data_IF_606168783328
#
_entry.id   IF_606168783328
#
_cell.length_a   1.000
_cell.length_b   1.000
_cell.length_c   1.000
_cell.angle_alpha   90.00
_cell.angle_beta   90.00
_cell.angle_gamma   90.00
#
_symmetry.space_group_name_H-M   'P 1'
#
loop_
_entity.id
_entity.type
_entity.pdbx_description
1 polymer ?
#
# COMPACT_ATOMS: atom_id res chain seq x y z
N UNK A 1 -6.94 -17.26 28.55
CA UNK A 1 -5.68 -16.73 28.80
C UNK A 1 -5.91 -15.85 27.55
N UNK A 2 -6.87 -14.72 26.80
CA UNK A 2 -6.47 -14.07 25.69
C UNK A 2 -5.16 -13.56 25.57
N UNK A 3 -4.45 -14.23 24.33
CA UNK A 3 -3.77 -13.84 23.78
C UNK A 3 -3.78 -12.27 22.86
N UNK A 4 -3.88 -10.87 23.16
CA UNK A 4 -3.82 -9.63 23.03
C UNK A 4 -2.95 -9.78 21.77
N UNK A 5 -4.05 -9.79 20.34
CA UNK A 5 -3.63 -9.70 19.59
C UNK A 5 -2.38 -8.11 18.79
N UNK A 6 -1.85 -8.64 19.17
CA UNK A 6 -0.55 -7.06 19.03
C UNK A 6 -0.19 -7.51 16.77
N UNK A 7 -0.90 -6.44 16.73
CA UNK A 7 0.10 -6.19 15.18
C UNK A 7 -1.44 -5.71 14.25
N UNK A 8 -2.53 -4.79 14.86
CA UNK A 8 -3.82 -3.75 14.33
C UNK A 8 -2.71 -3.09 13.47
N UNK A 9 -2.92 -2.84 12.25
CA UNK A 9 -1.95 -2.15 11.46
C UNK A 9 -2.72 -0.93 11.34
N UNK A 10 -1.60 -0.17 12.77
CA UNK A 10 -1.79 1.45 12.56
C UNK A 10 -2.27 2.41 11.63
N UNK A 11 -1.88 2.15 10.51
CA UNK A 11 -2.75 3.61 9.27
C UNK A 11 -4.11 2.37 9.31
N UNK A 12 -4.59 1.67 9.37
CA UNK A 12 -5.53 1.28 9.35
C UNK A 12 -6.80 1.82 10.85
N UNK A 13 -6.07 1.44 11.68
CA UNK A 13 -6.26 2.16 12.98
C UNK A 13 -6.94 3.12 13.12
N UNK A 14 -6.03 4.19 12.40
CA UNK A 14 -6.30 6.10 12.69
C UNK A 14 -6.92 6.76 11.84
N UNK A 15 -6.82 5.86 10.37
CA UNK A 15 -7.04 6.43 9.66
C UNK A 15 -8.33 5.77 8.46
N UNK A 16 -9.56 6.11 8.35
CA UNK A 16 -10.93 5.87 7.57
C UNK A 16 -9.71 5.31 5.95
N UNK A 17 -10.79 4.62 5.14
CA UNK A 17 -10.21 4.18 4.15
C UNK A 17 -9.80 5.04 2.76
N UNK A 18 -11.07 6.48 3.06
CA UNK A 18 -10.89 7.37 1.67
C UNK A 18 -9.50 8.10 2.99
N UNK A 19 -9.67 8.39 3.99
CA UNK A 19 -8.32 9.09 4.39
C UNK A 19 -6.81 8.57 3.79
N UNK A 20 -6.75 7.08 4.01
CA UNK A 20 -5.93 6.51 3.75
C UNK A 20 -4.99 6.91 2.64
N UNK A 21 -6.05 6.38 1.01
CA UNK A 21 -6.29 6.50 -0.04
C UNK A 21 -5.55 8.57 -0.13
N UNK A 22 -6.14 9.28 0.19
CA UNK A 22 -6.49 10.66 -0.02
C UNK A 22 -4.79 10.97 0.45
N UNK A 23 -4.37 10.83 1.45
CA UNK A 23 -3.18 10.71 2.14
C UNK A 23 -2.18 10.14 1.54
N UNK A 24 -1.86 9.33 1.28
CA UNK A 24 -1.31 8.04 0.04
C UNK A 24 -1.00 8.91 -0.76
N UNK A 25 -1.54 9.60 -1.73
CA UNK A 25 -2.11 10.24 -2.92
C UNK A 25 -1.32 11.45 -2.75
N UNK A 26 -1.75 12.33 -1.83
CA UNK A 26 -0.87 13.78 -1.68
C UNK A 26 0.30 13.64 -0.91
N UNK A 27 0.37 13.14 0.11
CA UNK A 27 1.68 12.66 0.87
C UNK A 27 2.78 12.12 0.62
N UNK A 28 2.34 10.91 -0.17
CA UNK A 28 3.50 10.30 -1.05
C UNK A 28 3.90 10.70 -2.21
N UNK A 29 3.21 12.17 -2.88
CA UNK A 29 3.92 12.37 -3.98
C UNK A 29 3.40 14.23 -3.81
N UNK A 30 3.90 14.86 -2.88
CA UNK A 30 3.64 16.11 -2.32
C UNK A 30 3.81 16.87 -3.38
N UNK A 31 4.49 17.28 -4.35
CA UNK A 31 4.79 17.54 -5.55
C UNK A 31 3.75 17.59 -6.46
N UNK A 32 3.27 16.62 -6.82
CA UNK A 32 1.94 16.14 -7.84
C UNK A 32 0.63 17.13 -7.43
N UNK A 33 0.48 17.57 -7.88
CA UNK A 33 -0.90 18.35 -8.18
C UNK A 33 -2.53 17.64 -9.12
N UNK A 34 -3.29 16.73 -8.35
CA UNK A 34 -4.53 16.23 -8.87
C UNK A 34 -5.50 16.87 -8.98
N UNK A 35 -6.33 16.93 -10.35
CA UNK A 35 -8.15 16.91 -10.64
C UNK A 35 -8.80 16.27 -9.70
N UNK A 36 -10.04 16.50 -9.90
CA UNK A 36 -10.80 16.06 -8.74
C UNK A 36 -11.60 14.55 -8.98
N UNK A 37 -11.43 14.30 -10.55
CA UNK A 37 -12.29 13.52 -11.05
C UNK A 37 -10.98 12.10 -10.98
N UNK A 38 -9.41 12.70 -11.40
CA UNK A 38 -8.46 11.88 -11.48
C UNK A 38 -8.85 10.90 -9.57
N UNK A 39 -8.97 12.15 -9.35
CA UNK A 39 -8.66 11.74 -7.44
C UNK A 39 -9.49 10.42 -7.12
N UNK A 40 -10.96 10.71 -7.63
CA UNK A 40 -11.73 10.12 -7.54
C UNK A 40 -11.50 8.49 -8.02
N UNK A 41 -11.04 8.37 -9.16
CA UNK A 41 -10.84 7.23 -10.07
C UNK A 41 -9.47 6.21 -9.08
N UNK A 42 -8.20 7.27 -8.63
CA UNK A 42 -7.49 6.76 -8.16
C UNK A 42 -7.90 6.03 -6.55
N UNK A 43 -8.45 6.81 -6.22
CA UNK A 43 -8.81 6.43 -4.66
C UNK A 43 -10.06 5.19 -4.46
N UNK A 44 -10.80 4.97 -5.78
CA UNK A 44 -11.06 3.40 -5.32
C UNK A 44 -12.37 3.68 -4.29
N UNK A 45 -12.84 4.92 -4.46
CA UNK A 45 -13.88 4.84 -3.15
C UNK A 45 -15.30 6.06 -3.63
N UNK A 46 -16.15 5.91 -3.09
CA UNK A 46 -17.13 6.64 -3.35
C UNK A 46 -17.22 8.29 -3.81
N UNK A 47 -17.35 9.00 -4.82
CA UNK A 47 -17.56 10.36 -4.93
C UNK A 47 -17.36 10.92 -3.75
N UNK A 48 -18.90 10.90 -3.52
CA UNK A 48 -19.14 11.80 -2.48
C UNK A 48 -18.42 12.22 -1.17
N UNK A 49 -17.87 10.68 -0.35
CA UNK A 49 -16.81 10.47 0.72
C UNK A 49 -15.59 11.23 0.38
N UNK A 50 -14.96 10.79 -1.75
CA UNK A 50 -13.80 11.82 -1.57
C UNK A 50 -13.70 13.00 -1.46
N UNK A 51 -14.99 13.67 -2.24
CA UNK A 51 -15.17 15.31 -2.34
C UNK A 51 -15.17 15.64 -0.49
N UNK A 52 -16.16 14.99 0.22
CA UNK A 52 -16.21 15.33 1.88
C UNK A 52 -14.61 15.88 2.34
N UNK A 53 -14.37 14.15 2.07
CA UNK A 53 -12.49 14.46 2.67
C UNK A 53 -11.51 15.30 2.07
N UNK A 54 -11.69 15.62 0.80
CA UNK A 54 -11.17 16.99 -0.11
C UNK A 54 -11.44 18.05 0.94
N UNK A 55 -12.12 18.57 0.44
CA UNK A 55 -13.22 19.74 1.34
C UNK A 55 -12.72 19.87 2.60
N UNK A 56 -12.40 18.52 3.32
CA UNK A 56 -12.28 18.88 5.16
C UNK A 56 -10.36 19.23 5.10
N UNK A 57 -9.85 18.43 4.51
CA UNK A 57 -8.26 18.57 4.27
C UNK A 57 -7.75 20.38 3.34
N UNK A 58 -8.68 20.22 2.29
CA UNK A 58 -8.46 21.80 2.15
C UNK A 58 -8.42 22.53 3.45
N UNK A 59 -9.80 22.47 4.01
CA UNK A 59 -9.90 23.42 4.94
C UNK A 59 -9.40 23.74 5.87
N UNK A 60 -8.52 22.17 6.18
CA UNK A 60 -7.65 21.89 7.13
C UNK A 60 -6.36 23.02 6.89
N UNK A 61 -6.42 22.79 5.70
CA UNK A 61 -5.04 23.54 5.17
C UNK A 61 -3.92 22.24 4.67
N UNK A 62 -4.53 21.15 4.89
CA UNK A 62 -3.31 20.42 4.33
C UNK A 62 -3.04 19.88 3.16
N UNK A 63 -4.46 20.63 2.35
CA UNK A 63 -4.11 20.55 1.02
C UNK A 63 -4.19 21.90 0.27
N UNK A 64 -3.48 22.48 -0.61
CA UNK A 64 -3.69 23.67 -1.33
C UNK A 64 -4.62 23.62 -2.75
N UNK A 65 -5.56 24.47 -2.76
CA UNK A 65 -6.57 24.64 -4.08
C UNK A 65 -6.07 25.39 -4.93
N UNK A 66 -6.49 24.85 -6.52
CA UNK A 66 -5.98 26.34 -7.40
C UNK A 66 -6.90 25.66 -8.32
N UNK A 67 -7.56 26.65 -9.23
CA UNK A 67 -8.56 26.55 -10.78
C UNK A 67 -7.32 26.75 -11.49
N UNK A 68 -7.51 25.69 -12.56
CA UNK A 68 -6.33 25.67 -14.00
C UNK A 68 -7.43 24.98 -14.38
N UNK A 69 -7.44 26.69 -15.83
CA UNK A 69 -9.00 26.52 -16.65
C UNK A 69 -10.15 26.23 -15.86
N UNK A 70 -11.06 24.98 -16.48
CA UNK A 70 -12.21 24.74 -15.58
C UNK A 70 -12.26 23.40 -14.41
N UNK A 71 -10.81 23.31 -14.46
CA UNK A 71 -10.62 22.27 -13.37
C UNK A 71 -9.83 22.33 -11.53
N UNK A 72 -10.89 22.20 -11.23
CA UNK A 72 -10.57 22.44 -9.69
C UNK A 72 -8.86 21.05 -9.72
N UNK A 73 -8.03 21.69 -8.89
CA UNK A 73 -6.58 20.80 -8.34
C UNK A 73 -6.33 21.02 -6.99
N UNK A 74 -5.84 19.93 -6.54
CA UNK A 74 -5.20 19.34 -5.24
C UNK A 74 -4.24 19.13 -5.56
N UNK A 75 -3.24 19.70 -3.95
CA UNK A 75 -1.78 19.10 -3.92
C UNK A 75 -1.54 19.83 -2.35
N UNK A 76 -0.76 18.96 -1.73
CA UNK A 76 -0.13 18.50 -0.54
C UNK A 76 0.03 20.02 -0.09
N UNK A 77 -0.29 20.52 0.81
CA UNK A 77 0.50 21.97 1.11
C UNK A 77 2.01 21.73 1.99
N UNK A 78 2.72 21.91 1.52
CA UNK A 78 4.29 21.57 2.24
C UNK A 78 4.44 23.03 3.11
N UNK A 79 3.52 24.14 3.32
CA UNK A 79 3.24 24.86 4.63
C UNK A 79 2.76 24.95 5.67
N UNK A 80 1.87 23.62 5.70
CA UNK A 80 0.88 22.87 6.54
C UNK A 80 2.58 22.78 7.70
N UNK A 81 1.70 23.40 8.61
CA UNK A 81 2.69 22.92 10.26
C UNK A 81 3.09 21.54 10.68
N UNK A 82 1.77 20.28 10.12
CA UNK A 82 2.07 19.22 10.34
C UNK A 82 2.58 18.59 9.36
N UNK A 83 2.75 18.38 7.96
CA UNK A 83 2.91 18.19 6.97
C UNK A 83 4.32 17.12 7.26
N UNK A 84 5.31 17.60 8.20
CA UNK A 84 6.63 16.62 7.72
C UNK A 84 6.30 15.17 8.90
N UNK A 85 5.28 15.57 9.70
CA UNK A 85 4.62 14.25 10.70
C UNK A 85 3.59 13.69 9.75
N UNK A 86 2.60 14.05 8.75
CA UNK A 86 2.06 13.16 7.74
C UNK A 86 2.70 12.26 6.67
N UNK A 87 3.70 13.27 6.41
CA UNK A 87 4.56 12.88 5.46
C UNK A 87 5.10 11.31 5.46
N UNK A 88 6.08 11.69 7.34
CA UNK A 88 6.71 10.67 7.78
C UNK A 88 5.23 9.51 8.19
N UNK A 89 4.31 9.88 8.34
CA UNK A 89 3.26 8.85 8.63
C UNK A 89 3.11 8.13 7.12
N UNK A 90 2.38 8.44 6.30
CA UNK A 90 2.69 7.89 4.57
C UNK A 90 3.77 7.26 4.22
N UNK A 91 5.16 7.66 4.46
CA UNK A 91 6.35 7.33 3.80
C UNK A 91 6.45 5.82 4.50
N UNK A 92 6.18 5.62 6.28
CA UNK A 92 6.26 5.03 7.05
C UNK A 92 5.54 3.35 6.52
N UNK A 93 4.27 3.93 5.80
CA UNK A 93 2.78 2.84 6.01
C UNK A 93 2.60 2.58 4.75
N UNK A 94 2.76 3.87 3.61
CA UNK A 94 2.29 3.38 2.45
C UNK A 94 3.14 3.84 1.28
N UNK A 95 4.65 4.32 1.56
CA UNK A 95 5.89 3.88 1.44
C UNK A 95 5.78 2.36 1.91
N UNK A 96 7.18 1.59 1.44
CA UNK A 96 6.98 0.76 1.91
C UNK A 96 6.30 -0.45 0.69
N UNK A 97 4.82 -0.35 0.95
CA UNK A 97 4.01 -1.33 -0.14
C UNK A 97 4.15 -0.66 -1.94
N UNK A 98 4.15 0.71 -2.24
CA UNK A 98 4.48 1.17 -3.41
C UNK A 98 5.84 0.91 -3.60
N UNK A 99 6.98 1.01 -3.12
CA UNK A 99 8.33 0.25 -3.44
C UNK A 99 8.18 -0.75 -3.93
N UNK A 100 7.58 -1.64 -3.48
CA UNK A 100 7.23 -3.62 -3.35
C UNK A 100 6.72 -3.07 -4.67
N UNK A 101 5.46 -2.75 -4.95
CA UNK A 101 5.15 -2.43 -6.04
C UNK A 101 5.48 -2.10 -7.26
N UNK A 102 6.37 -1.34 -7.36
CA UNK A 102 7.19 -0.55 -8.08
C UNK A 102 8.52 -1.73 -8.65
N UNK A 103 8.87 -1.99 -7.59
CA UNK A 103 10.10 -2.92 -8.03
C UNK A 103 9.40 -4.43 -9.44
N UNK A 104 8.37 -4.84 -8.66
CA UNK A 104 7.12 -6.21 -9.27
C UNK A 104 6.95 -5.80 -10.51
N UNK A 105 6.65 -4.14 -10.99
CA UNK A 105 6.23 -3.77 -12.10
C UNK A 105 6.71 -4.45 -13.30
N UNK A 106 8.62 -4.60 -13.19
CA UNK A 106 9.07 -5.59 -14.44
C UNK A 106 9.01 -6.96 -14.52
N UNK A 107 7.95 -7.49 -13.38
CA UNK A 107 7.58 -8.78 -13.58
C UNK A 107 6.00 -8.91 -13.40
N UNK A 108 5.36 -7.66 -13.67
CA UNK A 108 4.13 -7.76 -13.63
C UNK A 108 3.23 -8.74 -14.59
N UNK A 109 3.69 -9.04 -15.88
CA UNK A 109 2.84 -10.15 -16.56
C UNK A 109 2.73 -11.35 -16.09
N UNK A 110 3.61 -11.60 -15.85
CA UNK A 110 3.65 -13.09 -14.87
C UNK A 110 3.05 -13.30 -13.37
N UNK A 111 2.78 -12.24 -13.18
CA UNK A 111 2.50 -12.15 -11.17
C UNK A 111 0.91 -12.25 -11.73
N UNK A 112 0.44 -13.32 -10.94
CA UNK A 112 -1.06 -13.63 -10.65
C UNK A 112 -1.88 -13.06 -9.43
N UNK A 113 -0.31 -12.41 -8.40
CA UNK A 113 -1.12 -11.86 -7.52
C UNK A 113 -0.41 -11.77 -6.13
N UNK A 114 -0.20 -10.37 -6.07
CA UNK A 114 1.01 -10.24 -4.80
C UNK A 114 0.25 -9.05 -3.62
N UNK A 115 0.90 -9.97 -2.83
CA UNK A 115 0.50 -9.29 -1.65
C UNK A 115 1.46 -8.87 -0.65
N UNK A 116 1.61 -7.68 -0.03
CA UNK A 116 2.30 -7.84 1.10
C UNK A 116 1.64 -7.74 2.57
N UNK A 117 2.20 -8.88 3.53
CA UNK A 117 1.65 -9.06 4.68
C UNK A 117 2.34 -8.92 6.06
N UNK A 118 1.23 -9.42 7.01
CA UNK A 118 1.77 -9.31 8.56
C UNK A 118 2.42 -7.60 9.08
N UNK A 119 2.78 -7.60 9.94
CA UNK A 119 3.66 -6.71 10.77
C UNK A 119 4.26 -5.82 9.48
N UNK A 120 4.62 -5.95 8.23
CA UNK A 120 5.20 -5.42 7.54
C UNK A 120 4.99 -3.98 7.55
N UNK A 121 3.81 -3.39 8.03
CA UNK A 121 3.76 -2.29 7.78
C UNK A 121 4.04 -1.10 9.32
N UNK A 122 4.56 -2.21 10.27
CA UNK A 122 5.32 -1.16 11.53
C UNK A 122 6.89 -1.44 11.39
N UNK A 123 7.01 0.13 11.69
CA UNK A 123 8.05 0.62 11.18
C UNK A 123 9.57 -0.44 11.91
N UNK A 124 9.31 -1.07 12.73
CA UNK A 124 9.98 -1.96 13.84
C UNK A 124 10.69 -3.13 13.28
N UNK A 125 9.52 -3.65 12.34
CA UNK A 125 9.99 -5.58 11.87
C UNK A 125 11.07 -5.21 10.91
N UNK A 126 12.23 -6.12 11.18
CA UNK A 126 13.46 -6.43 10.57
C UNK A 126 12.87 -7.03 8.85
N UNK A 127 11.60 -7.12 8.35
CA UNK A 127 11.31 -8.26 7.35
C UNK A 127 10.44 -6.73 6.10
N UNK A 128 10.16 -6.93 5.43
CA UNK A 128 9.01 -7.30 4.82
C UNK A 128 8.38 -8.22 3.89
N UNK A 129 7.10 -9.27 4.42
CA UNK A 129 6.69 -10.19 3.83
C UNK A 129 5.74 -9.94 2.43
N UNK A 130 6.40 -10.41 1.68
CA UNK A 130 5.74 -10.34 0.21
C UNK A 130 5.06 -12.05 -0.11
N UNK A 131 3.79 -12.09 0.00
CA UNK A 131 3.11 -13.34 -0.86
C UNK A 131 3.43 -13.22 -2.40
N UNK A 132 3.59 -14.07 -3.02
CA UNK A 132 3.45 -13.70 -4.93
C UNK A 132 2.71 -15.48 -5.28
N UNK A 133 1.60 -15.35 -5.77
CA UNK A 133 1.51 -16.10 -6.77
C UNK A 133 1.61 -15.89 -8.42
N UNK A 134 2.44 -17.13 -8.94
CA UNK A 134 2.97 -17.08 -10.80
C UNK A 134 3.21 -18.69 -10.59
N UNK A 135 3.08 -19.03 -11.84
CA UNK A 135 3.25 -20.24 -12.42
C UNK A 135 4.35 -20.07 -13.11
N UNK A 136 5.11 -18.96 -13.92
CA UNK A 136 6.49 -18.48 -15.19
C UNK A 136 7.23 -18.33 -13.97
N UNK A 137 7.55 -17.71 -12.85
CA UNK A 137 8.29 -16.51 -12.36
C UNK A 137 9.72 -17.76 -11.20
N UNK A 138 10.97 -17.39 -11.36
CA UNK A 138 11.96 -18.34 -10.75
C UNK A 138 11.86 -17.20 -9.52
N UNK A 139 12.48 -17.90 -8.65
CA UNK A 139 12.26 -17.20 -7.12
C UNK A 139 14.11 -16.07 -7.23
N UNK A 140 14.82 -16.42 -8.18
CA UNK A 140 15.67 -15.59 -8.24
C UNK A 140 15.90 -14.42 -9.17
N UNK A 141 14.55 -14.61 -10.19
CA UNK A 141 14.31 -13.13 -10.68
C UNK A 141 13.55 -12.15 -9.94
N UNK A 142 12.35 -12.85 -9.26
CA UNK A 142 11.98 -12.12 -7.80
C UNK A 142 13.02 -11.39 -6.92
N UNK A 143 14.00 -12.33 -6.31
CA UNK A 143 14.59 -11.47 -5.39
C UNK A 143 15.86 -10.68 -6.13
N UNK A 144 16.12 -10.80 -7.20
CA UNK A 144 16.81 -9.79 -8.45
C UNK A 144 16.19 -8.90 -8.04
N UNK A 145 14.66 -8.39 -8.94
CA UNK A 145 13.81 -7.65 -9.20
C UNK A 145 13.28 -6.65 -7.76
N UNK A 146 13.62 -7.28 -6.39
CA UNK A 146 13.52 -6.90 -5.34
C UNK A 146 14.40 -5.84 -4.32
N UNK A 147 15.72 -6.36 -4.46
CA UNK A 147 17.30 -5.84 -4.53
C UNK A 147 16.92 -4.29 -4.41
N UNK A 148 16.44 -3.41 -5.40
CA UNK A 148 16.17 -2.15 -5.56
C UNK A 148 15.56 -1.55 -4.72
N UNK A 149 14.02 -2.12 -4.26
CA UNK A 149 13.61 -1.79 -3.27
C UNK A 149 13.93 -1.94 -1.47
N UNK A 150 14.81 -3.21 -1.24
CA UNK A 150 15.33 -3.25 -0.31
C UNK A 150 16.45 -2.68 -0.23
N UNK A 151 17.15 -1.61 -0.78
CA UNK A 151 18.34 -0.71 -0.62
C UNK A 151 17.48 0.78 -0.32
N UNK A 152 16.39 0.76 -1.05
CA UNK A 152 15.67 2.11 -1.03
C UNK A 152 15.10 1.85 0.72
N UNK A 153 14.52 0.67 0.98
CA UNK A 153 14.07 0.78 2.35
C UNK A 153 14.32 0.69 3.52
N UNK A 154 15.44 0.28 3.22
CA UNK A 154 16.67 -0.33 4.11
C UNK A 154 15.98 -1.34 4.90
N UNK A 155 15.38 -2.42 4.81
CA UNK A 155 14.87 -3.67 4.88
C UNK A 155 15.04 -4.73 3.66
N UNK A 156 15.24 -6.11 4.28
CA UNK A 156 14.85 -6.84 3.69
C UNK A 156 13.49 -7.39 3.24
N UNK A 157 13.37 -7.91 1.86
CA UNK A 157 12.22 -8.47 1.58
C UNK A 157 11.67 -10.26 1.53
N UNK A 158 10.81 -10.31 1.70
CA UNK A 158 10.90 -12.08 1.99
C UNK A 158 10.04 -12.63 1.25
N UNK A 159 10.41 -12.93 -0.01
CA UNK A 159 8.98 -13.49 -0.77
C UNK A 159 9.00 -15.03 -0.46
N UNK A 160 7.71 -15.51 -0.35
CA UNK A 160 7.28 -16.31 -0.62
C UNK A 160 6.56 -16.17 -2.06
N UNK A 161 6.84 -17.24 -2.93
CA UNK A 161 6.78 -17.62 -3.81
C UNK A 161 5.47 -18.60 -4.55
N UNK A 162 4.46 -18.78 -5.02
CA UNK A 162 3.81 -20.37 -4.97
C UNK A 162 3.76 -20.18 -6.82
N UNK A 163 3.15 -21.63 -7.22
CA UNK A 163 2.44 -21.48 -8.08
C UNK A 163 1.31 -21.44 -7.63
N UNK A 164 -0.05 -21.58 -8.93
CA UNK A 164 -1.40 -21.41 -8.38
C UNK A 164 -1.87 -22.43 -8.06
N UNK A 165 -1.39 -23.75 -8.61
CA UNK A 165 -1.66 -25.27 -7.90
C UNK A 165 -1.14 -25.28 -6.40
N UNK A 166 0.04 -25.22 -6.15
CA UNK A 166 0.69 -24.95 -4.71
C UNK A 166 -0.03 -24.47 -3.68
N UNK A 167 -0.81 -22.95 -3.98
CA UNK A 167 -1.41 -22.43 -3.08
C UNK A 167 -2.98 -23.07 -3.19
N UNK A 168 -3.71 -23.19 -4.23
CA UNK A 168 -4.93 -23.61 -3.90
C UNK A 168 -5.08 -25.15 -3.10
N UNK A 169 -4.22 -25.59 -3.55
CA UNK A 169 -3.88 -26.81 -2.27
C UNK A 169 -3.24 -26.62 -0.69
N UNK A 170 -2.67 -25.79 -0.43
CA UNK A 170 -2.38 -25.55 0.29
C UNK A 170 -3.93 -25.19 1.10
N UNK A 171 -4.10 -24.05 0.53
CA UNK A 171 -5.84 -23.90 1.40
C UNK A 171 -6.71 -24.90 1.59
N UNK A 172 -6.94 -25.79 0.33
CA UNK A 172 -7.64 -27.50 0.85
C UNK A 172 -7.28 -28.16 1.68
N UNK A 173 -6.09 -28.26 2.17
CA UNK A 173 -5.40 -29.32 3.10
C UNK A 173 -5.80 -28.29 4.10
N UNK A 174 -6.37 -26.89 4.66
CA UNK A 174 -5.97 -26.47 5.75
C UNK A 174 -4.90 -25.94 6.62
N UNK A 175 -3.63 -25.94 5.40
CA UNK A 175 -2.41 -25.59 5.82
C UNK A 175 -2.44 -24.26 6.85
N UNK A 176 -2.17 -24.97 7.90
CA UNK A 176 -1.84 -23.98 9.35
C UNK A 176 -1.00 -22.31 8.96
N UNK A 177 0.43 -22.72 8.67
CA UNK A 177 0.81 -21.81 8.04
C UNK A 177 0.94 -21.18 7.45
N UNK A 178 0.05 -21.34 5.82
CA UNK A 178 -1.08 -19.99 4.99
C UNK A 178 -2.47 -19.95 5.61
N UNK A 179 -2.75 -20.59 6.30
CA UNK A 179 -4.02 -20.28 7.17
C UNK A 179 -3.66 -18.80 7.80
N UNK A 180 -2.82 -18.72 9.11
CA UNK A 180 -1.88 -17.54 9.37
C UNK A 180 -2.09 -16.37 8.53
N UNK A 181 -0.66 -16.54 7.69
CA UNK A 181 -0.59 -15.95 6.37
C UNK A 181 -1.98 -15.06 5.83
N UNK A 182 -2.64 -15.67 5.95
CA UNK A 182 -3.84 -15.31 4.88
C UNK A 182 -4.53 -14.40 6.29
N UNK A 183 -4.61 -14.75 7.38
CA UNK A 183 -5.82 -14.24 8.54
C UNK A 183 -5.11 -12.72 8.92
N UNK A 184 -3.62 -12.61 8.70
CA UNK A 184 -3.07 -10.85 8.90
C UNK A 184 -3.33 -10.02 8.17
N UNK A 185 -3.26 -8.86 8.67
CA UNK A 185 -3.54 -7.84 7.81
C UNK A 185 -2.60 -7.98 6.45
N UNK A 186 -3.33 -7.45 5.62
CA UNK A 186 -2.76 -7.56 4.03
C UNK A 186 -2.68 -6.29 2.69
N UNK A 187 -2.06 -6.31 2.27
CA UNK A 187 -1.62 -5.18 1.41
C UNK A 187 -1.54 -5.81 -0.08
N UNK A 188 -3.01 -5.35 -0.80
CA UNK A 188 -2.65 -6.14 -2.40
C UNK A 188 -1.93 -5.10 -3.43
N UNK A 189 -0.95 -5.76 -3.93
CA UNK A 189 0.26 -5.06 -4.54
C UNK A 189 -0.50 -5.31 -5.92
N UNK A 190 -0.55 -6.75 -6.61
CA UNK A 190 -1.03 -6.99 -7.61
C UNK A 190 -2.20 -7.68 -7.76
N UNK A 191 -2.79 -8.00 -9.28
CA UNK A 191 -3.87 -9.40 -9.02
C UNK A 191 -5.11 -8.98 -8.09
N UNK A 192 -5.62 -10.71 -8.24
CA UNK A 192 -7.35 -10.61 -7.58
C UNK A 192 -6.96 -11.60 -6.50
N UNK A 193 -6.88 -11.59 -5.15
CA UNK A 193 -7.67 -12.82 -4.37
C UNK A 193 -9.12 -13.43 -5.09
N UNK A 194 -8.85 -14.66 -5.81
CA UNK A 194 -9.74 -15.17 -6.11
C UNK A 194 -10.65 -15.46 -4.90
#
# INVERSE_FOLDING_TARGET
MGMIAQGKDLWNALFTRTQRQLLSLFFGYPDRSYYANEIVRKAGVGTGSVQRELAKLAGAGLLTVKRVGNQVHYRANRESPIFPELRGIVIKTYGITEQVRSALLALQGEISLALVYGSAMAADDPAINLLLISDDLRYTDVVAGLTGAENALGRNIQPLLFTREEFDRLCESGNADLAEILDQPKVLLMGTLG
#
